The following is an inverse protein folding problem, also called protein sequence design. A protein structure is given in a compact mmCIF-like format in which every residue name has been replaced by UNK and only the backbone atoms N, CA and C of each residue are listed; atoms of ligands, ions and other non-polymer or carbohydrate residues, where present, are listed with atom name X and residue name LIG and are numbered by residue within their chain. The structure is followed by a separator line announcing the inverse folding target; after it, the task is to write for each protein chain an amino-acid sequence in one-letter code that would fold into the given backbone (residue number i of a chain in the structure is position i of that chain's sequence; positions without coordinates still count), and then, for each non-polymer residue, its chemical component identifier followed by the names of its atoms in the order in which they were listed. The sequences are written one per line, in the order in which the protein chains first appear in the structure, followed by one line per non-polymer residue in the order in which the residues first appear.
data_IF_909192257558
#
_entry.id   IF_909192257558
#
_cell.length_a   1.000
_cell.length_b   1.000
_cell.length_c   1.000
_cell.angle_alpha   90.00
_cell.angle_beta   90.00
_cell.angle_gamma   90.00
#
_symmetry.space_group_name_H-M   'P 1'
#
loop_
_entity.id
_entity.type
_entity.pdbx_description
1 polymer ?
#
# COMPACT_ATOMS: atom_id res chain seq x y z
N UNK A 1 -11.02 -15.22 6.56
CA UNK A 1 -11.45 -16.23 8.02
C UNK A 1 -12.51 -15.55 8.29
N UNK A 2 -13.25 -14.07 8.41
CA UNK A 2 -14.52 -13.43 8.76
C UNK A 2 -15.41 -13.68 7.58
N UNK A 3 -15.36 -13.88 6.11
CA UNK A 3 -15.97 -14.68 5.00
C UNK A 3 -16.45 -15.73 5.27
N UNK A 4 -16.16 -16.59 5.68
CA UNK A 4 -16.58 -18.00 5.52
C UNK A 4 -16.87 -18.06 6.52
N UNK A 5 -17.06 -17.47 8.24
CA UNK A 5 -18.09 -17.93 9.38
C UNK A 5 -19.30 -17.05 8.94
N UNK A 6 -19.52 -16.21 7.91
CA UNK A 6 -20.84 -15.49 7.59
C UNK A 6 -21.58 -16.17 7.10
N UNK A 7 -21.19 -16.86 6.02
CA UNK A 7 -21.20 -17.80 4.88
C UNK A 7 -22.01 -19.22 5.52
N UNK A 8 -21.46 -19.41 6.57
CA UNK A 8 -21.74 -20.79 7.48
C UNK A 8 -22.72 -20.65 7.88
N UNK A 9 -23.23 -18.95 8.46
CA UNK A 9 -24.29 -18.65 9.48
C UNK A 9 -25.41 -18.43 8.40
N UNK A 10 -25.32 -18.17 7.27
CA UNK A 10 -26.29 -17.54 6.17
C UNK A 10 -26.69 -18.79 6.08
N UNK A 11 -25.99 -20.17 5.24
CA UNK A 11 -26.15 -21.52 4.88
C UNK A 11 -26.86 -22.18 5.51
N UNK A 12 -26.69 -21.93 7.21
CA UNK A 12 -27.75 -22.50 8.17
C UNK A 12 -29.18 -21.89 8.05
N UNK A 13 -29.19 -21.10 7.54
CA UNK A 13 -30.71 -20.41 8.08
C UNK A 13 -31.84 -20.55 6.86
N UNK A 14 -31.04 -21.25 5.71
CA UNK A 14 -31.94 -21.34 4.20
C UNK A 14 -33.02 -22.61 4.57
N UNK A 15 -34.32 -22.15 3.47
CA UNK A 15 -35.15 -23.29 3.70
C UNK A 15 -34.59 -24.67 3.65
N UNK A 16 -34.90 -25.75 4.48
CA UNK A 16 -34.38 -27.32 4.13
C UNK A 16 -35.29 -28.03 3.54
N UNK A 17 -36.91 -27.51 3.64
CA UNK A 17 -38.07 -28.35 2.64
C UNK A 17 -38.49 -28.05 1.73
N UNK A 18 -38.99 -29.10 0.72
CA UNK A 18 -39.04 -28.60 -0.56
C UNK A 18 -37.29 -28.45 -1.04
N UNK A 19 -36.46 -28.52 -1.23
CA UNK A 19 -35.25 -28.41 -1.99
C UNK A 19 -34.92 -29.62 -2.77
N UNK A 20 -34.71 -29.36 -4.02
CA UNK A 20 -34.71 -30.68 -4.70
C UNK A 20 -32.96 -30.96 -4.67
N UNK A 21 -32.45 -32.39 -4.40
CA UNK A 21 -31.33 -32.52 -3.77
C UNK A 21 -30.21 -32.64 -5.00
N UNK A 22 -30.63 -32.06 -6.30
CA UNK A 22 -29.65 -31.71 -7.19
C UNK A 22 -28.97 -29.81 -7.05
N UNK A 23 -30.55 -29.07 -6.92
CA UNK A 23 -30.25 -27.84 -6.57
C UNK A 23 -29.07 -27.81 -5.25
N UNK A 24 -29.54 -28.69 -4.44
CA UNK A 24 -28.82 -28.63 -2.89
C UNK A 24 -27.86 -28.51 -3.19
N UNK A 25 -27.43 -29.77 -4.30
CA UNK A 25 -25.41 -30.83 -4.23
C UNK A 25 -24.71 -29.49 -5.54
N UNK A 26 -25.54 -28.70 -6.23
CA UNK A 26 -25.43 -27.68 -6.94
C UNK A 26 -24.88 -26.12 -6.38
N UNK A 27 -25.25 -26.02 -5.19
CA UNK A 27 -25.14 -24.90 -4.45
C UNK A 27 -23.98 -25.23 -3.47
N UNK A 28 -24.56 -26.51 -2.71
CA UNK A 28 -22.68 -27.15 -2.29
C UNK A 28 -22.06 -26.58 -2.88
N UNK A 29 -21.82 -27.14 -4.05
CA UNK A 29 -20.88 -27.10 -5.25
C UNK A 29 -19.81 -25.54 -5.34
N UNK A 30 -20.85 -24.93 -5.35
CA UNK A 30 -20.53 -23.24 -5.68
C UNK A 30 -19.97 -22.37 -4.37
N UNK A 31 -20.66 -23.04 -2.94
CA UNK A 31 -19.93 -22.41 -1.69
C UNK A 31 -18.24 -23.25 -1.53
N UNK A 32 -18.40 -24.47 -1.53
CA UNK A 32 -17.26 -25.50 -1.62
C UNK A 32 -16.05 -24.59 -2.87
N UNK A 33 -16.05 -24.53 -4.28
CA UNK A 33 -16.00 -23.31 -4.91
C UNK A 33 -15.51 -21.75 -4.02
N UNK A 34 -16.40 -21.01 -3.56
CA UNK A 34 -16.25 -20.07 -2.64
C UNK A 34 -14.94 -20.34 -1.89
N UNK A 35 -15.17 -21.22 -0.88
CA UNK A 35 -14.14 -21.51 0.65
C UNK A 35 -12.91 -21.69 -0.17
N UNK A 36 -12.79 -22.36 -1.44
CA UNK A 36 -11.64 -22.53 -2.14
C UNK A 36 -10.81 -21.25 -2.97
N UNK A 37 -11.46 -19.89 -2.76
CA UNK A 37 -11.64 -18.74 -3.04
C UNK A 37 -11.72 -18.79 -4.95
N UNK A 38 -11.91 -19.71 -5.55
CA UNK A 38 -11.97 -19.94 -6.38
C UNK A 38 -13.56 -19.08 -7.38
N UNK A 39 -13.53 -17.81 -7.68
CA UNK A 39 -14.72 -16.91 -7.43
C UNK A 39 -15.44 -17.00 -8.75
N UNK A 40 -14.49 -17.05 -9.66
CA UNK A 40 -14.98 -17.72 -10.89
C UNK A 40 -15.93 -18.45 -11.34
N UNK A 41 -15.44 -19.90 -10.87
CA UNK A 41 -16.31 -20.65 -10.35
C UNK A 41 -17.16 -21.10 -9.88
N UNK A 42 -17.20 -20.68 -8.76
CA UNK A 42 -18.70 -20.31 -7.51
C UNK A 42 -19.59 -19.25 -8.00
N UNK A 43 -19.08 -17.96 -8.99
CA UNK A 43 -20.14 -17.66 -9.76
C UNK A 43 -20.78 -18.51 -10.73
N UNK A 44 -20.38 -18.98 -11.66
CA UNK A 44 -20.68 -19.94 -12.27
C UNK A 44 -21.51 -21.07 -11.98
N UNK A 45 -20.93 -22.02 -11.13
CA UNK A 45 -22.00 -23.05 -10.11
C UNK A 45 -23.46 -22.03 -9.39
N UNK A 46 -23.08 -20.87 -8.88
CA UNK A 46 -24.12 -19.76 -8.34
C UNK A 46 -25.17 -19.92 -9.27
N UNK A 47 -25.22 -18.99 -10.58
CA UNK A 47 -25.75 -18.98 -11.62
C UNK A 47 -26.50 -20.54 -12.38
N UNK A 48 -26.05 -22.04 -11.86
CA UNK A 48 -26.01 -22.64 -12.58
C UNK A 48 -27.56 -22.81 -11.91
N UNK A 49 -27.64 -22.97 -10.98
CA UNK A 49 -29.03 -23.41 -9.78
C UNK A 49 -30.27 -22.43 -10.62
N UNK A 50 -30.44 -21.25 -10.68
CA UNK A 50 -31.80 -20.07 -11.27
C UNK A 50 -31.97 -20.99 -12.67
N UNK A 51 -31.23 -21.16 -13.27
CA UNK A 51 -30.71 -22.02 -14.74
C UNK A 51 -31.21 -23.08 -14.98
N UNK A 52 -30.89 -24.38 -14.05
CA UNK A 52 -31.42 -25.55 -14.71
C UNK A 52 -32.34 -25.59 -13.05
N UNK A 53 -32.65 -25.06 -12.37
CA UNK A 53 -34.14 -25.37 -11.05
C UNK A 53 -34.43 -24.10 -10.79
N UNK A 54 -35.42 -23.25 -11.89
CA UNK A 54 -35.71 -22.30 -11.95
C UNK A 54 -36.70 -22.40 -10.54
N UNK A 55 -37.63 -23.39 -10.62
CA UNK A 55 -38.69 -23.58 -9.46
C UNK A 55 -37.84 -23.62 -7.76
N UNK A 56 -36.88 -23.79 -7.93
CA UNK A 56 -36.16 -23.90 -6.71
C UNK A 56 -36.32 -22.84 -5.48
N UNK A 57 -36.28 -23.08 -4.60
CA UNK A 57 -36.35 -22.05 -3.30
C UNK A 57 -34.95 -21.73 -3.42
N UNK A 58 -33.90 -22.31 -4.07
CA UNK A 58 -32.11 -22.00 -3.66
C UNK A 58 -31.73 -20.89 -5.16
N UNK A 59 -32.79 -20.84 -6.21
CA UNK A 59 -32.63 -19.99 -7.49
C UNK A 59 -31.87 -18.63 -7.02
N UNK A 60 -33.02 -17.80 -6.07
CA UNK A 60 -33.31 -16.58 -5.44
C UNK A 60 -31.55 -16.03 -5.03
N UNK A 61 -31.13 -17.42 -4.40
CA UNK A 61 -29.97 -17.53 -3.81
C UNK A 61 -28.64 -17.08 -4.60
N UNK A 62 -28.99 -18.22 -5.44
CA UNK A 62 -28.01 -18.42 -6.31
C UNK A 62 -27.70 -17.10 -7.02
N UNK A 63 -28.62 -16.35 -7.86
CA UNK A 63 -28.37 -14.88 -8.03
C UNK A 63 -28.06 -14.47 -7.50
N UNK A 64 -28.38 -14.33 -6.03
CA UNK A 64 -28.33 -13.05 -4.89
C UNK A 64 -26.45 -13.54 -4.79
N UNK A 65 -26.03 -14.74 -4.40
CA UNK A 65 -24.43 -15.00 -4.29
C UNK A 65 -23.43 -14.01 -5.16
N UNK A 66 -24.14 -14.99 -6.80
CA UNK A 66 -23.57 -14.59 -7.88
C UNK A 66 -23.60 -12.79 -8.29
N UNK A 67 -24.79 -11.63 -7.90
CA UNK A 67 -24.53 -10.78 -7.97
C UNK A 67 -23.17 -9.99 -6.42
N UNK A 68 -23.37 -10.43 -5.63
CA UNK A 68 -22.56 -10.39 -4.65
C UNK A 68 -20.92 -10.60 -4.54
N UNK A 69 -20.97 -11.68 -5.24
CA UNK A 69 -19.22 -12.10 -5.87
C UNK A 69 -18.90 -11.64 -7.17
N UNK A 70 -19.58 -10.67 -7.78
CA UNK A 70 -19.52 -9.98 -8.88
C UNK A 70 -19.35 -8.62 -8.23
N UNK A 71 -19.94 -8.24 -7.75
CA UNK A 71 -19.97 -7.09 -6.88
C UNK A 71 -18.05 -7.04 -6.04
N UNK A 72 -17.63 -8.46 -5.62
CA UNK A 72 -16.16 -7.94 -4.77
C UNK A 72 -15.20 -8.34 -6.06
N UNK A 73 -15.73 -8.94 -7.26
CA UNK A 73 -14.81 -8.80 -8.50
C UNK A 73 -14.11 -7.33 -9.09
N UNK A 74 -15.53 -6.70 -8.62
CA UNK A 74 -15.95 -5.42 -9.85
C UNK A 74 -16.73 -5.34 -10.60
N UNK A 75 -17.13 -6.40 -11.26
CA UNK A 75 -17.97 -6.27 -12.55
C UNK A 75 -19.57 -6.03 -11.86
N UNK A 76 -19.99 -4.89 -11.75
CA UNK A 76 -21.05 -4.09 -10.79
C UNK A 76 -22.34 -4.32 -11.74
N UNK A 77 -21.90 -4.06 -13.82
CA UNK A 77 -23.07 -4.90 -14.67
C UNK A 77 -23.34 -5.96 -14.44
N UNK A 78 -22.91 -7.17 -13.77
CA UNK A 78 -22.86 -8.37 -13.80
C UNK A 78 -23.68 -8.37 -12.21
N UNK A 79 -23.28 -7.89 -11.50
CA UNK A 79 -23.92 -7.36 -9.88
C UNK A 79 -25.50 -7.06 -9.80
N UNK A 80 -25.35 -6.33 -10.78
CA UNK A 80 -26.76 -5.13 -10.78
C UNK A 80 -27.68 -6.10 -11.68
N UNK A 81 -27.09 -7.09 -13.05
CA UNK A 81 -28.12 -7.65 -13.63
C UNK A 81 -28.65 -9.08 -12.72
N UNK A 82 -27.67 -9.59 -11.99
CA UNK A 82 -27.87 -10.97 -11.21
C UNK A 82 -28.88 -10.50 -9.92
N UNK A 83 -29.08 -8.94 -9.44
CA UNK A 83 -29.58 -8.56 -8.58
C UNK A 83 -31.18 -8.49 -8.61
N UNK A 84 -31.18 -7.64 -9.51
CA UNK A 84 -32.37 -7.74 -10.95
C UNK A 84 -32.90 -8.82 -10.64
N UNK A 85 -32.38 -9.71 -11.44
CA UNK A 85 -33.23 -11.22 -11.93
C UNK A 85 -33.87 -11.51 -10.72
N UNK A 86 -33.20 -11.38 -9.33
CA UNK A 86 -34.05 -12.05 -8.22
C UNK A 86 -34.55 -11.13 -7.74
N UNK A 87 -34.79 -10.20 -8.28
CA UNK A 87 -35.98 -9.31 -7.39
C UNK A 87 -37.12 -9.41 -9.03
N UNK A 88 -36.81 -9.80 -9.77
CA UNK A 88 -37.80 -9.62 -11.19
C UNK A 88 -38.30 -11.02 -11.34
N UNK A 89 -37.26 -12.34 -11.33
CA UNK A 89 -37.70 -13.50 -11.24
C UNK A 89 -38.18 -14.19 -9.84
N UNK A 90 -38.42 -13.85 -8.41
CA UNK A 90 -38.40 -14.46 -7.84
C UNK A 90 -39.02 -13.27 -6.47
N UNK A 91 -39.71 -14.17 -5.99
CA UNK A 91 -40.68 -13.86 -4.46
C UNK A 91 -39.38 -13.92 -3.28
N UNK A 92 -39.16 -13.55 -3.11
CA UNK A 92 -37.88 -13.62 -2.02
C UNK A 92 -37.86 -13.19 -0.39
N UNK A 93 -37.81 -13.74 0.20
CA UNK A 93 -37.53 -13.31 1.97
C UNK A 93 -36.67 -11.81 2.39
N UNK A 94 -35.47 -11.86 1.41
CA UNK A 94 -34.72 -10.61 1.38
C UNK A 94 -34.96 -9.93 0.55
N UNK A 95 -36.24 -9.51 -0.46
CA UNK A 95 -36.50 -8.87 -1.14
C UNK A 95 -36.39 -7.05 -1.05
N UNK A 96 -36.62 -6.85 -0.14
CA UNK A 96 -35.96 -5.50 0.72
C UNK A 96 -34.61 -5.18 0.38
N UNK A 97 -33.48 -6.11 0.98
CA UNK A 97 -32.47 -5.69 0.78
C UNK A 97 -31.88 -5.85 -0.29
N UNK A 98 -32.35 -6.79 -1.37
CA UNK A 98 -31.55 -6.98 -2.77
C UNK A 98 -32.37 -5.52 -3.58
N UNK A 99 -33.51 -5.06 -3.03
CA UNK A 99 -33.95 -3.72 -3.86
C UNK A 99 -33.21 -2.48 -2.87
N UNK A 100 -32.86 -2.82 -2.40
CA UNK A 100 -31.78 -1.34 -1.37
C UNK A 100 -30.70 -1.76 -2.04
N UNK A 101 -30.12 -3.04 -2.67
CA UNK A 101 -28.49 -3.03 -3.04
C UNK A 101 -28.64 -2.77 -4.47
N UNK A 102 -29.82 -2.99 -5.26
CA UNK A 102 -30.15 -2.70 -6.24
C UNK A 102 -29.82 -1.26 -7.01
N UNK A 103 -30.71 -0.92 -5.82
CA UNK A 103 -30.98 1.11 -5.72
C UNK A 103 -29.41 1.81 -5.27
N UNK A 104 -28.98 0.79 -4.28
CA UNK A 104 -27.60 1.89 -3.90
C UNK A 104 -26.56 1.71 -5.41
N UNK A 105 -26.41 0.48 -6.02
CA UNK A 105 -26.02 0.43 -7.12
C UNK A 105 -26.23 1.13 -8.31
N UNK A 106 -27.74 1.53 -8.60
CA UNK A 106 -28.39 2.38 -9.60
C UNK A 106 -28.08 3.96 -9.05
N UNK A 107 -28.11 4.07 -7.60
CA UNK A 107 -27.45 5.66 -7.36
C UNK A 107 -26.35 6.12 -7.17
N UNK A 108 -25.35 4.77 -7.21
CA UNK A 108 -23.81 5.07 -7.09
C UNK A 108 -23.57 5.13 -9.14
N UNK A 109 -24.76 4.93 -9.58
CA UNK A 109 -24.73 4.84 -11.29
C UNK A 109 -24.90 5.97 -11.96
N UNK A 110 -26.26 6.68 -11.13
CA UNK A 110 -26.87 8.18 -11.72
C UNK A 110 -27.35 7.19 -13.02
N UNK A 111 -28.30 8.36 -13.54
CA UNK A 111 -29.21 8.21 -14.73
C UNK A 111 -27.92 7.70 -15.93
N UNK A 112 -26.89 8.24 -15.89
CA UNK A 112 -25.61 8.30 -16.60
C UNK A 112 -24.71 6.93 -16.46
N UNK A 113 -25.49 5.79 -15.50
CA UNK A 113 -24.95 4.80 -14.49
C UNK A 113 -24.44 3.54 -16.00
N UNK A 114 -25.20 3.18 -16.82
CA UNK A 114 -24.89 2.17 -17.56
C UNK A 114 -23.90 2.79 -18.46
N UNK A 115 -23.72 3.82 -18.94
CA UNK A 115 -22.79 4.56 -19.95
C UNK A 115 -21.34 4.89 -18.90
N UNK A 116 -21.41 5.34 -17.42
CA UNK A 116 -20.51 5.72 -16.77
C UNK A 116 -19.74 3.99 -16.64
N UNK A 117 -20.31 3.12 -15.96
CA UNK A 117 -19.63 1.65 -16.26
C UNK A 117 -19.14 1.13 -17.28
N UNK A 118 -19.71 1.49 -18.54
CA UNK A 118 -19.51 0.43 -19.96
C UNK A 118 -18.28 1.65 -20.12
N UNK A 119 -17.86 2.97 -20.31
CA UNK A 119 -16.52 3.95 -20.18
C UNK A 119 -15.52 3.32 -19.27
N UNK A 120 -15.76 3.11 -17.64
CA UNK A 120 -15.08 2.40 -16.43
C UNK A 120 -14.44 1.40 -17.14
N UNK A 121 -15.08 0.32 -18.04
CA UNK A 121 -14.96 -1.12 -17.95
C UNK A 121 -13.72 -0.59 -19.00
N UNK A 122 -14.46 -0.24 -20.74
CA UNK A 122 -13.17 -0.24 -21.44
C UNK A 122 -12.16 0.75 -21.14
N UNK A 123 -12.05 1.79 -20.04
CA UNK A 123 -10.87 2.18 -19.39
C UNK A 123 -9.82 0.76 -19.12
N UNK A 124 -10.55 -0.24 -18.09
CA UNK A 124 -10.09 -0.82 -17.44
C UNK A 124 -9.47 -2.08 -17.98
N UNK A 125 -10.43 -2.04 -19.35
CA UNK A 125 -9.44 -2.98 -20.59
C UNK A 125 -8.17 -2.89 -21.50
N UNK A 126 -8.61 -1.62 -21.43
CA UNK A 126 -7.86 -0.52 -22.88
C UNK A 126 -5.96 -0.65 -21.55
N UNK A 127 -5.05 -0.98 -22.89
CA UNK A 127 -3.68 -0.88 -22.19
C UNK A 127 -2.94 0.55 -21.93
N UNK A 128 -2.48 0.96 -20.89
CA UNK A 128 -2.37 2.46 -20.56
C UNK A 128 -1.18 2.29 -21.59
N UNK A 129 -1.79 3.65 -22.39
CA UNK A 129 -1.53 4.92 -23.29
C UNK A 129 -1.26 6.07 -22.96
N UNK A 130 -0.48 6.90 -23.54
CA UNK A 130 -0.69 8.36 -23.13
C UNK A 130 -2.02 9.15 -23.84
N UNK A 131 -2.93 8.94 -24.27
CA UNK A 131 -4.19 8.53 -24.83
C UNK A 131 -5.25 8.47 -23.94
N UNK A 132 -4.94 6.73 -22.97
CA UNK A 132 -5.58 5.92 -22.27
C UNK A 132 -5.33 7.04 -20.79
N UNK A 133 -4.73 7.97 -20.60
CA UNK A 133 -4.16 8.79 -19.17
C UNK A 133 -5.31 10.11 -19.70
N UNK A 134 -5.30 10.11 -20.78
CA UNK A 134 -6.17 11.75 -20.96
C UNK A 134 -7.60 11.46 -20.54
N UNK A 135 -7.85 10.15 -21.32
CA UNK A 135 -9.47 9.48 -21.15
C UNK A 135 -9.79 9.18 -19.75
N UNK A 136 -8.86 8.95 -19.25
CA UNK A 136 -9.11 8.37 -17.74
C UNK A 136 -9.02 9.74 -16.56
N UNK A 137 -8.34 10.35 -16.94
CA UNK A 137 -8.22 11.76 -16.02
C UNK A 137 -9.77 12.63 -16.14
N UNK A 138 -10.26 12.82 -17.77
CA UNK A 138 -11.07 13.25 -18.27
C UNK A 138 -12.51 12.36 -17.24
N UNK A 139 -12.35 11.15 -17.20
CA UNK A 139 -13.65 10.38 -16.69
C UNK A 139 -13.47 10.74 -15.69
N UNK A 140 -12.29 10.70 -14.66
CA UNK A 140 -12.36 10.84 -13.39
C UNK A 140 -12.63 12.54 -12.80
N UNK A 141 -12.70 13.32 -13.38
CA UNK A 141 -12.91 14.99 -13.42
C UNK A 141 -14.53 14.61 -13.35
N UNK A 142 -15.23 14.42 -14.35
CA UNK A 142 -16.29 13.78 -14.37
C UNK A 142 -17.22 13.19 -13.52
N UNK A 143 -16.45 12.01 -12.91
CA UNK A 143 -17.19 11.47 -11.61
C UNK A 143 -16.06 11.23 -10.80
N UNK A 144 -16.02 12.27 -9.53
CA UNK A 144 -14.80 12.65 -8.91
C UNK A 144 -15.54 11.52 -7.63
N UNK A 145 -16.36 10.87 -7.47
CA UNK A 145 -16.89 10.66 -6.20
C UNK A 145 -17.45 8.94 -6.78
N UNK A 146 -17.14 8.59 -8.11
CA UNK A 146 -17.30 7.26 -8.58
C UNK A 146 -16.78 6.34 -7.51
N UNK A 147 -17.72 4.85 -7.04
CA UNK A 147 -16.97 4.32 -5.65
C UNK A 147 -15.66 3.39 -6.68
N UNK A 148 -15.74 3.10 -7.38
CA UNK A 148 -14.55 2.57 -8.33
C UNK A 148 -13.18 3.19 -8.62
N UNK A 149 -13.35 4.76 -8.65
CA UNK A 149 -12.11 5.97 -9.43
C UNK A 149 -10.69 5.27 -8.48
N UNK A 150 -11.11 4.91 -7.43
CA UNK A 150 -9.90 4.35 -6.63
C UNK A 150 -8.55 3.20 -7.42
N UNK A 151 -9.83 2.35 -7.87
CA UNK A 151 -8.77 1.53 -8.85
C UNK A 151 -7.88 1.83 -10.17
N UNK A 152 -8.91 2.91 -10.76
CA UNK A 152 -8.11 3.35 -11.96
C UNK A 152 -7.20 4.41 -11.63
N UNK A 153 -7.66 5.43 -10.44
CA UNK A 153 -5.81 6.35 -9.85
C UNK A 153 -4.92 5.54 -9.50
N UNK A 154 -4.92 3.79 -8.80
CA UNK A 154 -3.93 3.46 -9.05
C UNK A 154 -3.06 2.85 -9.73
N UNK A 155 -4.39 2.84 -11.16
CA UNK A 155 -3.22 2.17 -13.01
C UNK A 155 -3.02 3.69 -12.92
N UNK A 156 -3.61 4.70 -12.92
CA UNK A 156 -2.67 6.02 -13.22
C UNK A 156 -1.73 6.41 -12.53
N UNK A 157 -1.40 6.54 -11.14
CA UNK A 157 -0.62 6.61 -10.42
C UNK A 157 0.91 5.64 -10.73
N UNK A 158 0.61 4.42 -11.40
CA UNK A 158 1.51 3.15 -11.61
C UNK A 158 1.93 3.77 -13.07
N UNK A 159 1.30 4.23 -14.07
CA UNK A 159 1.68 4.85 -15.13
C UNK A 159 2.60 6.26 -15.18
N UNK A 160 1.89 6.63 -14.11
CA UNK A 160 2.82 8.47 -13.65
C UNK A 160 4.16 7.88 -13.45
N UNK A 161 4.73 7.00 -12.62
CA UNK A 161 5.55 6.46 -11.95
C UNK A 161 6.49 6.00 -13.00
N UNK A 162 6.37 4.81 -13.63
CA UNK A 162 6.64 4.36 -15.08
C UNK A 162 7.75 5.35 -15.98
N UNK A 163 6.73 6.89 -16.17
CA UNK A 163 7.21 7.98 -16.83
C UNK A 163 8.11 9.04 -15.81
N UNK A 164 8.58 8.59 -14.42
CA UNK A 164 8.59 9.78 -13.96
C UNK A 164 8.50 10.21 -12.73
N UNK A 165 7.07 10.81 -13.48
CA UNK A 165 5.55 11.85 -13.11
C UNK A 165 5.32 11.39 -11.25
N UNK A 166 6.53 11.34 -10.42
CA UNK A 166 5.75 11.20 -9.33
C UNK A 166 4.55 12.13 -8.44
N UNK A 167 4.61 13.34 -9.11
CA UNK A 167 4.05 14.30 -8.53
C UNK A 167 2.72 14.07 -8.33
N UNK A 168 2.05 13.72 -9.53
CA UNK A 168 0.79 13.42 -10.40
C UNK A 168 0.40 11.60 -9.57
N UNK A 169 1.70 10.89 -9.72
CA UNK A 169 1.43 9.65 -8.78
C UNK A 169 0.43 9.42 -7.39
N UNK A 170 1.74 10.73 -6.67
CA UNK A 170 1.58 11.11 -5.80
C UNK A 170 0.13 11.47 -5.44
N UNK A 171 -0.59 12.45 -6.50
CA UNK A 171 -2.46 12.92 -6.20
C UNK A 171 -2.90 12.20 -6.31
N UNK A 172 -2.44 11.03 -7.53
CA UNK A 172 -3.70 9.78 -7.88
C UNK A 172 -4.08 9.27 -6.25
N UNK A 173 -2.45 8.68 -6.03
CA UNK A 173 -2.88 7.75 -4.72
C UNK A 173 -3.21 7.98 -3.23
N UNK A 174 -3.23 9.61 -3.29
CA UNK A 174 -3.84 10.54 -2.19
C UNK A 174 -5.34 10.18 -2.28
N UNK A 175 -5.61 10.71 -3.56
CA UNK A 175 -7.01 9.99 -3.90
C UNK A 175 -7.78 8.71 -4.20
N UNK A 176 -7.01 8.20 -4.66
CA UNK A 176 -7.38 6.42 -3.86
C UNK A 176 -7.53 5.84 -2.60
N UNK A 177 -6.79 7.16 -2.12
CA UNK A 177 -6.69 6.24 -0.35
C UNK A 177 -8.08 6.50 0.38
N UNK A 178 -8.85 7.62 -0.62
CA UNK A 178 -10.19 7.75 -0.25
C UNK A 178 -11.48 7.28 -0.57
N UNK A 179 -10.83 6.18 -1.57
CA UNK A 179 -11.79 5.11 -1.56
C UNK A 179 -12.59 4.04 -0.77
N UNK A 180 -14.05 4.44 -1.06
CA UNK A 180 -14.85 3.64 -0.20
C UNK A 180 -14.33 1.80 -0.12
N UNK A 181 -14.32 1.93 -1.05
CA UNK A 181 -13.21 -0.32 -0.86
C UNK A 181 -11.97 -0.03 -0.86
N UNK A 182 -12.39 -0.49 0.28
CA UNK A 182 -11.02 -0.65 1.30
C UNK A 182 -9.66 -1.61 1.38
N UNK A 183 -10.27 -2.80 0.33
CA UNK A 183 -8.87 -3.36 -0.19
C UNK A 183 -8.52 -2.36 -1.16
N UNK A 184 -8.63 -1.44 -2.07
CA UNK A 184 -8.08 -0.20 -3.39
C UNK A 184 -7.37 0.61 -2.23
N UNK A 185 -8.14 1.16 -1.33
CA UNK A 185 -7.36 1.89 -0.38
C UNK A 185 -6.14 1.28 0.42
N UNK A 186 -6.18 0.20 0.95
CA UNK A 186 -4.60 -0.22 1.45
C UNK A 186 -4.32 -0.47 0.28
N UNK A 187 -4.27 -0.70 -0.29
CA UNK A 187 -3.19 -0.67 -1.89
C UNK A 187 -2.71 0.29 -1.69
N UNK A 188 -3.64 1.52 -2.40
CA UNK A 188 -3.00 2.61 -2.48
C UNK A 188 -1.57 3.44 -1.51
N UNK A 189 -2.29 2.90 -0.57
CA UNK A 189 -1.40 3.52 0.86
C UNK A 189 0.02 2.40 0.94
N UNK A 190 -0.17 0.82 0.11
CA UNK A 190 1.11 0.62 0.39
C UNK A 190 1.74 0.99 -1.01
N UNK A 191 1.06 1.64 -2.18
CA UNK A 191 2.30 2.36 -3.16
C UNK A 191 2.44 3.88 -2.77
N UNK A 192 1.60 4.40 -2.26
CA UNK A 192 1.92 6.11 -1.60
C UNK A 192 3.25 5.94 -0.71
N UNK A 193 2.97 4.94 0.89
CA UNK A 193 4.04 5.32 1.54
C UNK A 193 5.88 4.86 1.38
N UNK A 194 6.54 4.17 0.52
CA UNK A 194 7.62 4.26 -0.11
C UNK A 194 7.35 5.57 -0.96
N UNK A 195 6.88 6.12 -1.69
CA UNK A 195 7.43 7.38 -2.36
C UNK A 195 7.33 8.12 -1.69
N UNK A 196 6.58 8.59 -0.16
CA UNK A 196 6.50 9.57 0.52
C UNK A 196 7.81 9.78 1.23
N UNK A 197 8.11 8.41 1.75
CA UNK A 197 9.38 8.17 2.44
C UNK A 197 10.70 8.55 1.84
N UNK A 198 10.69 8.06 0.67
CA UNK A 198 12.25 8.11 -0.77
C UNK A 198 12.32 9.87 -0.55
N UNK A 199 10.86 10.56 -0.61
CA UNK A 199 11.29 12.10 -0.99
C UNK A 199 11.20 12.79 0.45
N UNK A 200 11.34 12.16 1.32
CA UNK A 200 11.67 12.71 2.95
C UNK A 200 10.25 13.81 3.17
N UNK A 201 9.29 13.11 2.42
CA UNK A 201 7.87 14.11 2.67
C UNK A 201 7.46 13.71 4.49
N UNK A 202 8.00 14.15 5.06
CA UNK A 202 7.29 14.29 6.78
C UNK A 202 6.07 14.60 6.72
N UNK A 203 5.73 15.84 6.42
CA UNK A 203 4.37 16.46 6.23
C UNK A 203 3.49 15.78 5.92
N UNK A 204 3.61 14.95 4.53
CA UNK A 204 2.77 14.16 3.68
C UNK A 204 2.51 12.90 4.46
N UNK A 205 3.62 12.15 5.65
CA UNK A 205 3.16 10.89 5.63
C UNK A 205 2.70 11.59 7.71
N UNK A 206 2.43 12.47 7.67
CA UNK A 206 1.77 12.78 8.96
C UNK A 206 0.32 13.19 8.73
N UNK A 207 -0.09 14.22 7.60
CA UNK A 207 -0.92 14.10 7.28
C UNK A 207 -1.70 12.90 6.49
N UNK A 208 -1.25 11.84 5.96
CA UNK A 208 -1.69 10.66 5.54
C UNK A 208 -2.44 9.65 7.25
N UNK A 209 -1.17 9.88 7.89
CA UNK A 209 -1.67 8.97 8.92
C UNK A 209 -2.84 9.64 9.59
N UNK A 210 -3.07 10.80 9.69
CA UNK A 210 -4.24 11.64 10.29
C UNK A 210 -5.41 11.81 9.14
N UNK A 211 -5.43 12.01 7.90
CA UNK A 211 -6.80 11.55 7.19
C UNK A 211 -7.02 10.47 6.67
N UNK A 212 -6.03 9.16 7.17
CA UNK A 212 -6.55 7.62 7.27
C UNK A 212 -8.29 7.47 7.66
N UNK A 213 -9.16 7.47 7.08
CA UNK A 213 -10.31 7.22 7.82
C UNK A 213 -10.44 6.01 8.55
N UNK A 214 -10.44 6.77 10.10
CA UNK A 214 -10.42 5.37 11.24
C UNK A 214 -11.83 4.74 11.57
N UNK A 215 -13.21 4.88 10.61
CA UNK A 215 -14.38 4.58 10.55
C UNK A 215 -14.79 3.20 9.96
N UNK A 216 -13.67 2.28 9.38
CA UNK A 216 -14.43 0.89 9.13
C UNK A 216 -13.41 0.14 9.27
N UNK A 217 -12.27 0.15 9.34
CA UNK A 217 -11.75 -0.89 9.84
C UNK A 217 -10.46 -1.14 10.84
N UNK A 218 -10.20 -2.59 11.77
CA UNK A 218 -9.25 -2.79 12.04
C UNK A 218 -7.84 -2.75 11.62
N UNK A 219 -7.70 -2.99 10.40
CA UNK A 219 -7.04 -2.48 9.32
C UNK A 219 -6.26 -1.42 9.80
N UNK A 220 -7.29 -0.52 9.34
CA UNK A 220 -6.68 0.82 9.64
C UNK A 220 -5.78 2.04 10.98
N UNK A 221 -6.47 1.57 11.69
CA UNK A 221 -4.99 1.55 13.25
C UNK A 221 -3.80 1.09 13.27
N UNK A 222 -3.84 -0.31 12.56
CA UNK A 222 -2.34 -0.82 11.95
C UNK A 222 -1.45 -0.01 11.12
N UNK A 223 -2.44 0.52 9.79
CA UNK A 223 -2.01 1.23 9.03
C UNK A 223 -1.11 2.49 9.83
N UNK A 224 -2.39 3.02 10.02
CA UNK A 224 -1.51 4.43 11.12
C UNK A 224 -0.32 4.33 11.98
N UNK A 225 -0.74 3.25 13.07
CA UNK A 225 0.20 2.85 13.87
C UNK A 225 1.62 2.52 13.11
N UNK A 226 2.14 1.71 11.91
CA UNK A 226 2.69 1.53 11.39
C UNK A 226 3.50 2.55 10.51
N UNK A 227 3.12 3.83 9.99
CA UNK A 227 2.62 4.73 9.67
C UNK A 227 3.54 5.87 10.63
N UNK A 228 3.10 5.90 11.83
CA UNK A 228 3.19 6.65 13.35
C UNK A 228 4.82 6.04 13.88
N UNK A 229 5.43 4.51 13.61
CA UNK A 229 6.46 3.98 13.70
C UNK A 229 7.93 4.57 12.73
N UNK A 230 7.29 4.36 11.46
CA UNK A 230 8.14 4.43 10.63
C UNK A 230 8.70 6.40 10.57
N UNK A 231 7.39 7.37 11.08
CA UNK A 231 7.85 8.66 10.34
C UNK A 231 8.87 9.04 12.02
N UNK A 232 8.37 8.25 13.63
CA UNK A 232 8.95 8.40 14.61
C UNK A 232 10.87 8.22 14.42
N UNK A 233 10.45 6.72 13.64
CA UNK A 233 12.15 6.27 12.86
C UNK A 233 13.04 7.07 12.48
N UNK A 234 12.20 7.94 11.33
CA UNK A 234 12.61 8.82 10.37
C UNK A 234 13.67 10.05 11.00
N UNK A 235 12.28 10.58 12.19
CA UNK A 235 12.87 11.60 12.81
C UNK A 235 13.89 11.52 13.76
N UNK A 236 13.95 10.22 14.49
CA UNK A 236 15.23 9.65 14.97
C UNK A 236 16.25 9.70 14.36
N UNK A 237 16.58 9.26 13.12
CA UNK A 237 17.46 9.24 11.82
C UNK A 237 18.22 10.12 11.76
N UNK A 238 17.24 11.59 11.17
CA UNK A 238 17.44 12.87 11.42
C UNK A 238 17.66 13.54 12.61
N UNK A 239 17.34 13.12 13.69
CA UNK A 239 18.16 13.74 14.77
C UNK A 239 19.17 13.48 14.68
N UNK A 240 19.33 12.24 14.97
CA UNK A 240 21.19 11.59 14.76
C UNK A 240 21.95 12.30 13.79
N UNK A 241 21.55 12.42 12.66
CA UNK A 241 22.55 12.71 11.46
C UNK A 241 23.08 14.35 11.95
N UNK A 242 21.93 15.06 12.26
CA UNK A 242 21.88 17.00 12.73
C UNK A 242 22.95 16.80 14.03
N UNK A 243 22.74 16.04 15.13
CA UNK A 243 23.67 15.62 16.06
C UNK A 243 24.97 15.47 15.76
N UNK A 244 25.87 14.49 14.58
CA UNK A 244 26.90 14.11 14.33
C UNK A 244 27.04 14.87 13.28
N UNK A 245 26.57 15.54 12.17
CA UNK A 245 26.81 17.00 11.74
C UNK A 245 27.10 18.05 12.59
N UNK A 246 26.42 18.34 13.43
CA UNK A 246 26.84 19.59 14.41
C UNK A 246 27.83 19.47 15.01
N UNK A 247 28.27 18.28 15.70
CA UNK A 247 29.72 17.39 16.30
C UNK A 247 31.01 17.67 15.49
N UNK A 248 30.81 17.19 13.87
CA UNK A 248 31.78 17.63 12.91
C UNK A 248 32.06 18.67 12.68
N UNK A 249 31.03 19.83 12.27
CA UNK A 249 31.54 21.20 12.33
C UNK A 249 31.87 21.88 13.92
N UNK A 250 31.55 21.64 14.75
CA UNK A 250 32.46 22.19 15.88
C UNK A 250 33.53 21.91 16.42
N UNK A 251 34.18 19.77 16.01
CA UNK A 251 35.03 19.87 15.64
C UNK A 251 36.05 20.46 14.46
N UNK A 252 35.24 20.55 13.65
CA UNK A 252 36.19 21.53 12.46
C UNK A 252 36.41 22.71 13.30
N UNK A 253 35.89 23.48 13.79
CA UNK A 253 35.67 25.06 13.88
C UNK A 253 36.92 25.08 14.89
N UNK A 254 37.26 23.89 15.90
CA UNK A 254 38.15 23.52 16.92
C UNK A 254 39.77 23.59 16.18
N UNK A 255 39.45 22.59 15.06
CA UNK A 255 40.87 22.42 14.55
C UNK A 255 41.43 23.71 13.62
N UNK A 256 40.25 24.77 12.99
CA UNK A 256 40.82 26.26 12.35
C UNK A 256 41.47 27.30 13.27
N UNK A 257 41.03 27.27 14.51
CA UNK A 257 41.31 28.06 15.70
C UNK A 257 42.08 27.77 16.54
N UNK A 258 43.67 27.99 16.10
CA UNK A 258 44.25 27.19 16.70
C UNK A 258 44.76 28.52 18.00
N UNK A 259 44.17 27.60 18.78
CA UNK A 259 44.43 28.80 20.65
C UNK A 259 45.92 28.71 20.65
N UNK A 260 46.40 29.99 20.62
CA UNK A 260 48.15 30.25 21.20
C UNK A 260 48.51 29.82 22.93
N UNK A 261 47.99 28.89 22.88
CA UNK A 261 47.98 28.74 24.76
C UNK A 261 48.40 27.38 24.70
N UNK A 262 49.09 27.12 25.09
CA UNK A 262 50.22 25.53 25.06
C UNK A 262 49.30 25.17 26.64
N UNK A 263 48.85 23.71 26.24
CA UNK A 263 49.09 22.27 27.47
C UNK A 263 47.88 21.86 27.90
N UNK A 264 46.34 22.44 28.04
CA UNK A 264 45.30 21.52 28.50
C UNK A 264 44.23 20.85 27.62
N UNK A 265 44.97 20.30 26.31
CA UNK A 265 44.25 20.27 25.45
C UNK A 265 43.43 18.86 24.92
N UNK A 266 44.66 17.84 25.35
CA UNK A 266 44.28 16.83 24.94
C UNK A 266 43.42 15.65 25.14
N UNK A 267 42.13 16.27 26.55
CA UNK A 267 41.04 15.10 27.20
C UNK A 267 40.13 16.22 26.34
N UNK A 268 40.22 17.10 25.77
CA UNK A 268 38.82 18.20 25.52
C UNK A 268 38.44 17.65 24.01
N UNK A 269 39.73 17.10 23.45
CA UNK A 269 39.88 16.34 21.64
C UNK A 269 38.67 15.49 21.30
N UNK A 270 38.70 14.44 22.72
CA UNK A 270 38.55 12.78 22.57
C UNK A 270 37.23 12.44 22.99
N UNK A 271 36.51 14.09 23.77
CA UNK A 271 35.05 13.85 24.07
C UNK A 271 34.32 13.99 23.08
N UNK A 272 34.14 14.77 22.43
CA UNK A 272 33.53 14.76 21.17
C UNK A 272 33.37 13.31 20.10
N UNK A 273 34.47 13.49 19.77
CA UNK A 273 35.03 11.64 19.25
C UNK A 273 33.83 10.76 19.86
N UNK A 274 33.97 10.47 21.09
CA UNK A 274 33.60 9.24 21.97
C UNK A 274 32.04 9.23 22.25
N UNK A 275 31.84 10.76 21.92
CA UNK A 275 30.43 10.95 22.38
C UNK A 275 29.61 10.88 20.63
N UNK A 276 30.45 10.89 19.40
CA UNK A 276 30.30 10.84 17.93
C UNK A 276 30.01 9.56 18.04
N UNK A 277 31.05 8.06 18.55
CA UNK A 277 31.26 6.72 18.41
C UNK A 277 29.99 6.09 19.82
N UNK A 278 29.22 6.86 21.04
CA UNK A 278 28.74 6.32 21.97
C UNK A 278 27.17 6.28 21.43
N UNK A 279 26.66 7.90 20.61
CA UNK A 279 26.05 7.81 20.71
C UNK A 279 24.76 6.67 19.53
N UNK A 280 25.67 5.70 18.81
CA UNK A 280 24.74 5.10 17.09
C UNK A 280 24.75 4.37 17.00
N UNK A 281 24.31 2.87 17.91
CA UNK A 281 24.10 1.54 17.16
C UNK A 281 23.30 1.59 16.22
N UNK A 282 23.53 1.57 14.92
CA UNK A 282 22.81 0.85 13.94
C UNK A 282 22.56 1.38 12.63
N UNK A 283 23.39 2.58 12.23
CA UNK A 283 23.70 3.06 11.25
C UNK A 283 24.94 2.83 10.39
N UNK A 284 24.80 1.44 9.37
CA UNK A 284 25.79 1.38 9.12
C UNK A 284 25.80 2.30 7.22
N UNK A 285 25.38 2.45 6.47
CA UNK A 285 25.69 2.78 5.62
C UNK A 285 26.07 4.17 5.37
N UNK A 286 25.55 5.17 5.86
CA UNK A 286 25.48 6.59 5.80
C UNK A 286 27.24 7.15 6.47
N UNK A 287 27.60 6.53 7.45
CA UNK A 287 28.73 6.52 8.13
C UNK A 287 30.37 6.14 7.13
N UNK A 288 29.83 5.13 6.60
CA UNK A 288 30.55 4.53 5.43
C UNK A 288 30.96 5.72 4.90
N UNK A 289 30.53 6.46 4.24
CA UNK A 289 30.93 7.42 2.76
C UNK A 289 31.48 8.75 3.89
N UNK A 290 30.69 8.89 4.99
CA UNK A 290 32.05 10.38 5.76
C UNK A 290 32.65 10.14 6.23
N UNK A 291 33.43 9.03 6.86
CA UNK A 291 34.22 8.30 7.49
C UNK A 291 35.38 8.38 6.45
N UNK A 292 35.23 7.61 5.31
CA UNK A 292 36.09 7.45 3.87
C UNK A 292 37.11 8.89 4.22
N UNK A 293 36.20 9.84 4.02
CA UNK A 293 36.26 11.53 3.68
C UNK A 293 37.37 11.59 4.94
N UNK A 294 36.68 11.65 6.04
CA UNK A 294 37.26 12.20 7.52
C UNK A 294 38.72 11.17 7.53
N UNK A 295 39.05 9.96 7.44
CA UNK A 295 40.11 8.93 7.18
C UNK A 295 41.33 9.99 6.11
N UNK A 296 40.57 9.65 4.95
CA UNK A 296 41.11 10.71 3.66
C UNK A 296 41.72 11.94 4.89
N UNK A 297 40.87 12.74 4.94
CA UNK A 297 41.20 13.93 5.08
C UNK A 297 42.70 13.84 6.94
N UNK A 298 42.04 12.87 7.72
CA UNK A 298 43.28 12.58 8.51
C UNK A 298 44.14 12.35 8.22
N UNK A 299 44.66 11.14 7.09
CA UNK A 299 46.00 10.28 6.58
C UNK A 299 46.58 11.74 6.18
N UNK A 300 45.58 12.52 4.49
CA UNK A 300 46.14 13.80 4.62
C UNK A 300 47.42 14.78 5.29
N UNK A 301 46.02 15.27 6.20
CA UNK A 301 47.05 15.85 7.39
C UNK A 301 48.09 15.65 8.19
N UNK A 302 48.07 13.76 8.31
CA UNK A 302 48.89 13.00 9.03
C UNK A 302 50.02 12.92 8.49
N UNK A 303 50.23 12.76 7.45
CA UNK A 303 51.21 12.36 6.98
C UNK A 303 52.36 13.66 6.50
N UNK A 304 52.14 15.02 7.25
CA UNK A 304 53.07 16.01 7.44
C UNK A 304 53.33 16.23 8.65
N UNK A 305 52.90 15.04 9.49
CA UNK A 305 53.77 14.85 11.25
C UNK A 305 53.75 13.64 11.53
N UNK A 306 53.90 12.60 11.09
CA UNK A 306 54.53 11.19 11.30
C UNK A 306 53.21 10.29 12.20
N UNK A 307 52.05 10.61 11.81
CA UNK A 307 51.41 9.96 12.37
C UNK A 307 50.15 8.89 11.78
N UNK A 308 50.65 8.95 10.56
CA UNK A 308 50.35 8.05 8.98
C UNK A 308 49.80 6.99 9.44
N UNK A 309 50.35 6.36 9.84
CA UNK A 309 50.43 4.54 10.10
C UNK A 309 49.31 4.14 10.86
N UNK A 310 49.09 5.02 12.17
CA UNK A 310 48.09 4.58 13.06
C UNK A 310 46.57 4.69 12.54
N UNK A 311 46.17 5.89 11.86
CA UNK A 311 45.43 6.25 10.60
C UNK A 311 44.39 5.36 10.10
N UNK A 312 45.62 4.43 9.35
CA UNK A 312 45.14 4.00 8.31
C UNK A 312 44.99 2.24 8.91
N UNK A 313 45.63 1.63 9.86
CA UNK A 313 45.30 0.48 10.45
C UNK A 313 43.66 0.62 11.14
N UNK A 314 43.52 2.10 12.19
CA UNK A 314 41.96 2.45 12.42
C UNK A 314 41.00 2.08 11.51
N UNK A 315 41.24 3.16 10.47
CA UNK A 315 39.88 2.88 9.07
C UNK A 315 39.92 1.79 8.64
N UNK A 316 41.07 0.92 8.48
CA UNK A 316 41.04 -0.47 8.04
C UNK A 316 39.71 -1.26 9.02
N UNK A 317 40.11 -1.49 10.65
CA UNK A 317 38.89 -2.18 11.67
C UNK A 317 37.60 -1.58 11.68
N UNK A 318 37.47 -0.17 11.47
CA UNK A 318 36.10 0.26 10.80
C UNK A 318 35.41 0.11 9.59
N UNK A 319 36.27 0.17 8.57
CA UNK A 319 35.61 -0.17 7.56
C UNK A 319 35.15 -1.49 6.63
N UNK A 320 35.95 -2.38 7.27
CA UNK A 320 35.73 -3.70 6.98
C UNK A 320 34.42 -4.20 7.29
N UNK A 321 34.04 -4.56 8.64
CA UNK A 321 32.48 -4.74 9.06
C UNK A 321 31.41 -3.59 8.01
N UNK A 322 31.43 -2.44 7.70
CA UNK A 322 30.45 -1.73 7.69
C UNK A 322 30.25 -1.87 5.83
N UNK A 323 31.54 -2.06 5.27
CA UNK A 323 31.25 -2.32 4.28
C UNK A 323 30.38 -3.63 3.93
N UNK A 324 30.90 -4.44 4.65
CA UNK A 324 29.89 -5.50 4.62
C UNK A 324 28.85 -5.74 5.04
N UNK A 325 28.02 -4.86 5.66
CA UNK A 325 27.06 -4.70 6.35
C UNK A 325 26.14 -3.99 5.12
N UNK A 326 26.88 -3.29 4.47
CA UNK A 326 25.86 -2.58 2.97
C UNK A 326 26.23 -3.40 2.21
N UNK A 327 27.03 -4.32 1.65
CA UNK A 327 26.64 -5.57 0.64
C UNK A 327 25.42 -6.18 1.03
N UNK A 328 25.72 -6.65 2.24
CA UNK A 328 24.43 -7.74 2.66
C UNK A 328 22.94 -7.49 2.35
N UNK A 329 23.12 -5.89 3.08
CA UNK A 329 21.71 -4.95 3.11
C UNK A 329 20.95 -4.58 1.71
N UNK A 330 21.60 -4.33 0.27
CA UNK A 330 21.01 -3.87 -0.55
C UNK A 330 21.09 -5.06 -1.56
N UNK A 331 21.24 -6.25 -1.70
CA UNK A 331 21.39 -6.96 -2.40
C UNK A 331 18.94 -7.92 -2.29
N UNK A 332 18.50 -7.00 -1.12
CA UNK A 332 17.27 -8.44 -1.44
C UNK A 332 16.12 -7.41 -2.46
N UNK A 333 16.37 -5.85 -3.45
CA UNK A 333 15.69 -5.13 -3.38
C UNK A 333 15.49 -5.44 -5.29
N UNK A 334 15.98 -6.49 -5.82
CA UNK A 334 16.52 -6.71 -6.83
C UNK A 334 15.72 -7.87 -7.72
N UNK A 335 14.82 -8.58 -6.68
CA UNK A 335 14.31 -10.01 -7.28
C UNK A 335 12.64 -9.84 -7.19
N UNK A 336 12.43 -8.65 -6.87
CA UNK A 336 10.51 -8.03 -6.45
C UNK A 336 10.01 -7.74 -7.64
N UNK A 337 10.52 -7.75 -8.96
CA UNK A 337 10.01 -6.97 -10.27
C UNK A 337 9.82 -8.82 -11.19
N UNK A 338 8.75 -9.86 -10.68
CA UNK A 338 8.29 -11.14 -11.28
C UNK A 338 6.68 -10.39 -11.53
N UNK A 339 6.07 -10.82 -12.42
CA UNK A 339 5.15 -10.30 -13.39
C UNK A 339 3.57 -10.28 -12.60
N UNK A 340 2.72 -9.15 -12.14
CA UNK A 340 1.75 -9.00 -11.95
C UNK A 340 1.00 -9.39 -13.05
#
# INVERSE_FOLDING_TARGET
MFLSSLLVLLWTSMPGQGVPQDARAQFDSAVGALMRKDTGRAITEFLMVPGRYKESPLAPWGLYYAGWLNELRGDYMAARRNYQRAVDEYRHPYEVSIRARVAYLDKGLGSGGPIILRQWDALMKAPPTGEWVGKSESFLKRVPKFYYSGRLRIRLAAWHLLYHRVSQARRQLVEATRSPDTETAAKALKALVPILVNRGDLPGLRRLSRELPLSSMARGDRYRNNIGKMVAGIERVRLINFIVWGCMVLFLVFLIFPRKKKRVHSLLFFLPLALLLWVVPGTGPVLSTMGIHVVLLLWLFGKKRGIGVWIGSFAYLIYTPVLALILTNHFPYTLFLSPL
#
